data_IF_974229880367
#
_entry.id   IF_974229880367
#
_cell.length_a   1.000
_cell.length_b   1.000
_cell.length_c   1.000
_cell.angle_alpha   90.00
_cell.angle_beta   90.00
_cell.angle_gamma   90.00
#
_symmetry.space_group_name_H-M   'P 1'
#
loop_
_entity.id
_entity.type
_entity.pdbx_description
1 polymer ?
#
# COMPACT_ATOMS: atom_id res chain seq x y z
N UNK A 1 8.25 13.61 -13.88
CA UNK A 1 7.92 12.80 -15.05
C UNK A 1 7.54 11.82 -15.49
N UNK A 2 8.57 10.51 -14.99
CA UNK A 2 8.24 9.05 -14.60
C UNK A 2 6.76 8.74 -14.03
N UNK A 3 6.82 9.01 -12.63
CA UNK A 3 5.65 8.80 -12.18
C UNK A 3 3.67 8.95 -12.71
N UNK A 4 4.07 9.88 -13.31
CA UNK A 4 2.90 10.45 -14.49
C UNK A 4 2.92 9.36 -15.35
N UNK A 5 4.01 9.23 -16.20
CA UNK A 5 3.73 8.03 -17.30
C UNK A 5 3.62 6.76 -16.93
N UNK A 6 4.17 6.66 -15.69
CA UNK A 6 3.40 4.96 -15.17
C UNK A 6 1.80 4.84 -14.55
N UNK A 7 1.44 5.90 -14.24
CA UNK A 7 -0.01 6.28 -14.15
C UNK A 7 -1.03 6.27 -15.78
N UNK A 8 -0.26 6.45 -16.53
CA UNK A 8 -1.14 6.48 -17.18
C UNK A 8 -0.71 5.42 -18.38
N UNK A 9 0.18 4.07 -17.56
CA UNK A 9 -0.10 3.00 -18.66
C UNK A 9 1.35 3.15 -19.44
N UNK A 10 2.35 4.44 -19.77
CA UNK A 10 3.24 4.59 -20.77
C UNK A 10 4.86 3.96 -19.87
N UNK A 11 4.48 2.71 -19.91
CA UNK A 11 5.73 2.05 -18.52
C UNK A 11 6.98 1.97 -19.28
N UNK A 12 7.01 1.77 -20.48
CA UNK A 12 8.09 1.76 -21.40
C UNK A 12 8.89 3.10 -21.20
N UNK A 13 8.71 4.49 -21.43
CA UNK A 13 8.67 5.62 -21.21
C UNK A 13 8.97 5.76 -20.14
N UNK A 14 8.49 5.21 -19.19
CA UNK A 14 8.65 5.74 -17.85
C UNK A 14 10.51 4.74 -17.30
N UNK A 15 10.12 3.84 -17.78
CA UNK A 15 10.95 3.16 -17.27
C UNK A 15 12.63 3.45 -18.06
N UNK A 16 12.17 4.17 -19.18
CA UNK A 16 13.45 5.41 -19.84
C UNK A 16 13.98 6.27 -19.14
N UNK A 17 12.52 6.68 -18.51
CA UNK A 17 12.95 7.66 -17.98
C UNK A 17 13.91 7.98 -16.75
N UNK A 18 13.49 6.80 -15.68
CA UNK A 18 14.42 6.48 -14.95
C UNK A 18 15.28 5.67 -15.22
N UNK A 19 15.71 4.84 -16.08
CA UNK A 19 17.13 4.61 -16.64
C UNK A 19 18.01 5.56 -16.97
N UNK A 20 17.74 7.01 -17.63
CA UNK A 20 17.94 8.44 -17.60
C UNK A 20 18.46 8.97 -15.97
N UNK A 21 17.61 8.82 -15.52
CA UNK A 21 17.96 9.58 -14.00
C UNK A 21 18.97 8.69 -13.74
N UNK A 22 19.17 7.32 -13.58
CA UNK A 22 20.58 6.63 -12.77
C UNK A 22 21.68 7.31 -13.89
N UNK A 23 21.70 7.35 -15.24
CA UNK A 23 22.50 8.11 -16.04
C UNK A 23 23.40 9.53 -15.42
N UNK A 24 22.55 10.43 -15.01
CA UNK A 24 22.74 11.47 -14.35
C UNK A 24 23.08 11.72 -12.90
N UNK A 25 23.18 10.63 -12.25
CA UNK A 25 23.47 10.02 -10.78
C UNK A 25 24.92 10.31 -11.21
N UNK A 26 25.63 10.95 -9.89
CA UNK A 26 26.93 10.87 -9.79
C UNK A 26 27.86 10.24 -9.71
N UNK A 27 29.12 9.39 -9.96
CA UNK A 27 29.45 7.81 -9.81
C UNK A 27 29.61 7.52 -8.85
N UNK A 28 29.91 8.65 -7.74
CA UNK A 28 30.25 8.62 -6.32
C UNK A 28 28.75 8.12 -5.98
N UNK A 29 27.45 8.31 -6.20
CA UNK A 29 26.27 8.63 -5.21
C UNK A 29 25.78 7.34 -6.23
N UNK A 30 26.07 6.63 -7.53
CA UNK A 30 25.69 5.72 -8.11
C UNK A 30 24.92 4.01 -7.59
N UNK A 31 26.61 4.09 -6.79
CA UNK A 31 26.31 2.68 -5.70
C UNK A 31 25.29 2.74 -4.73
N UNK A 32 25.12 4.01 -4.02
CA UNK A 32 24.89 3.77 -2.62
C UNK A 32 23.90 5.14 -2.31
N UNK A 33 23.44 6.24 -3.63
CA UNK A 33 23.15 7.25 -3.46
C UNK A 33 21.78 6.94 -3.24
N UNK A 34 21.12 8.39 -2.45
CA UNK A 34 19.73 8.17 -2.08
C UNK A 34 18.69 8.26 -3.35
N UNK A 35 19.26 8.89 -4.18
CA UNK A 35 18.71 9.01 -5.65
C UNK A 35 18.63 7.72 -6.09
N UNK A 36 20.14 7.11 -6.26
CA UNK A 36 19.68 5.67 -6.86
C UNK A 36 18.79 4.82 -6.18
N UNK A 37 18.59 4.55 -5.33
CA UNK A 37 17.62 3.65 -4.57
C UNK A 37 16.14 4.09 -4.78
N UNK A 38 16.07 5.60 -4.39
CA UNK A 38 14.22 5.95 -4.97
C UNK A 38 14.32 5.65 -6.14
N UNK A 39 15.12 5.95 -7.23
CA UNK A 39 15.26 5.56 -8.85
C UNK A 39 14.43 3.74 -8.99
N UNK A 40 15.30 3.05 -8.33
CA UNK A 40 15.31 1.68 -8.58
C UNK A 40 13.82 1.39 -7.49
N UNK A 41 13.69 1.98 -7.00
CA UNK A 41 12.32 1.54 -6.46
C UNK A 41 11.23 2.12 -7.71
N UNK A 42 11.21 3.17 -7.71
CA UNK A 42 10.09 3.29 -9.10
C UNK A 42 10.00 2.29 -10.24
N UNK A 43 11.46 2.29 -10.94
CA UNK A 43 11.20 1.36 -11.76
C UNK A 43 10.62 -0.08 -11.16
N UNK A 44 11.23 -0.92 -10.23
CA UNK A 44 10.71 -1.82 -9.17
C UNK A 44 9.11 -1.67 -9.62
N UNK A 45 8.50 -0.62 -8.90
CA UNK A 45 7.27 -0.51 -8.65
C UNK A 45 6.43 -0.91 -10.54
N UNK A 46 7.28 -0.04 -11.40
CA UNK A 46 6.36 -0.22 -12.82
C UNK A 46 6.75 -1.72 -13.20
N UNK A 47 7.23 -2.67 -12.80
CA UNK A 47 7.78 -4.03 -13.22
C UNK A 47 6.75 -4.87 -12.43
N UNK A 48 6.27 -4.53 -11.21
CA UNK A 48 5.38 -4.40 -10.18
C UNK A 48 3.61 -4.15 -10.83
N UNK A 49 3.59 -2.90 -11.70
CA UNK A 49 2.43 -2.85 -12.50
C UNK A 49 2.07 -3.40 -13.45
N UNK A 50 3.42 -4.30 -14.12
CA UNK A 50 3.23 -5.08 -15.49
C UNK A 50 3.00 -6.38 -15.13
N UNK A 51 2.83 -7.09 -13.71
CA UNK A 51 3.31 -7.93 -13.35
C UNK A 51 4.01 -9.08 -13.35
N UNK A 52 5.52 -7.73 -13.74
CA UNK A 52 6.56 -8.87 -13.99
C UNK A 52 7.34 -9.19 -12.34
N UNK A 53 6.96 -9.65 -11.51
CA UNK A 53 7.33 -10.15 -10.36
C UNK A 53 8.88 -10.52 -9.97
N UNK A 54 9.56 -11.07 -11.03
CA UNK A 54 11.00 -11.34 -11.21
C UNK A 54 12.05 -10.19 -11.02
N UNK A 55 11.79 -9.17 -12.25
CA UNK A 55 12.35 -7.95 -12.39
C UNK A 55 12.07 -6.75 -11.00
N UNK A 56 10.78 -7.30 -10.49
CA UNK A 56 10.24 -5.48 -9.71
C UNK A 56 11.43 -6.40 -8.45
N UNK A 57 11.42 -7.62 -8.02
CA UNK A 57 12.16 -7.83 -6.64
C UNK A 57 13.56 -8.33 -7.31
N UNK A 58 14.19 -8.17 -8.25
CA UNK A 58 15.66 -8.01 -8.47
C UNK A 58 15.64 -6.30 -8.32
N UNK A 59 14.93 -5.05 -8.67
CA UNK A 59 15.21 -4.29 -8.54
C UNK A 59 15.16 -3.59 -7.14
N UNK A 60 14.05 -4.25 -6.21
CA UNK A 60 14.17 -4.07 -5.01
C UNK A 60 15.23 -4.42 -3.88
N UNK A 61 15.98 -5.42 -4.15
CA UNK A 61 17.50 -6.36 -3.69
C UNK A 61 18.28 -5.33 -4.58
N UNK A 62 18.08 -4.75 -5.80
CA UNK A 62 18.99 -3.87 -6.05
C UNK A 62 19.14 -2.65 -5.07
N UNK A 63 17.94 -2.12 -4.48
CA UNK A 63 18.12 -0.56 -3.48
C UNK A 63 18.04 -1.06 -2.56
N UNK A 64 18.17 -2.61 -1.73
CA UNK A 64 18.26 -2.85 -0.63
C UNK A 64 19.92 -3.38 -0.40
N UNK A 65 20.48 -3.65 -1.25
CA UNK A 65 22.06 -3.60 -1.56
C UNK A 65 22.82 -2.57 -1.39
N UNK A 66 22.19 -1.56 -2.23
CA UNK A 66 22.64 -0.01 -2.48
C UNK A 66 22.48 0.77 -0.87
N UNK A 67 21.16 -0.18 0.24
CA UNK A 67 21.42 0.69 1.31
C UNK A 67 22.09 0.36 2.37
N UNK A 68 22.33 -0.84 2.05
CA UNK A 68 23.17 -1.72 3.05
C UNK A 68 25.40 -1.23 3.13
N UNK A 69 24.95 -0.96 1.69
CA UNK A 69 26.35 -0.28 1.01
C UNK A 69 26.99 1.08 1.88
N UNK A 70 25.98 1.55 2.50
CA UNK A 70 25.98 2.98 3.28
C UNK A 70 26.68 2.37 4.19
N UNK A 71 27.99 3.46 4.55
CA UNK A 71 28.32 3.38 5.96
C UNK A 71 28.22 4.16 6.60
N UNK A 72 26.49 4.02 7.18
CA UNK A 72 26.08 5.14 8.05
C UNK A 72 25.34 3.67 8.94
N UNK A 73 25.99 4.58 10.64
CA UNK A 73 25.43 3.54 11.68
C UNK A 73 23.55 3.12 11.26
N UNK A 74 23.56 1.99 11.58
CA UNK A 74 22.02 1.36 12.52
C UNK A 74 20.92 2.14 12.61
N UNK A 75 21.82 3.27 13.19
CA UNK A 75 20.53 3.78 13.22
C UNK A 75 19.84 5.25 12.96
N UNK A 76 20.71 5.55 11.70
CA UNK A 76 19.97 6.44 10.48
C UNK A 76 18.53 6.15 10.82
N UNK A 77 17.59 7.34 10.99
CA UNK A 77 16.12 7.51 10.90
C UNK A 77 15.93 7.14 8.98
N UNK A 78 16.76 7.59 8.25
CA UNK A 78 16.78 7.43 6.74
C UNK A 78 17.20 6.23 6.16
N UNK A 79 17.94 5.71 6.69
CA UNK A 79 18.64 4.22 5.77
C UNK A 79 16.95 3.34 6.70
N UNK A 80 16.58 3.42 7.98
CA UNK A 80 15.72 1.98 8.28
C UNK A 80 14.41 2.84 7.93
N UNK A 81 14.12 3.98 7.47
CA UNK A 81 12.97 4.09 6.23
C UNK A 81 12.95 3.46 4.97
N UNK A 82 14.08 3.20 4.69
CA UNK A 82 14.34 2.81 3.24
C UNK A 82 14.44 1.84 2.99
N UNK A 83 14.79 1.21 4.05
CA UNK A 83 14.95 -0.64 4.32
C UNK A 83 13.55 -0.97 4.51
N UNK A 84 12.56 -0.27 5.91
CA UNK A 84 11.30 -1.08 5.72
C UNK A 84 10.31 -0.59 4.45
N UNK A 85 11.02 0.70 3.24
CA UNK A 85 9.88 0.30 2.11
C UNK A 85 10.32 -0.24 1.21
N UNK A 86 11.92 -0.96 1.25
CA UNK A 86 11.88 -2.10 0.57
C UNK A 86 11.09 -3.56 0.93
N UNK A 87 11.11 -3.71 2.59
CA UNK A 87 10.30 -5.01 2.75
C UNK A 87 9.00 -4.93 2.45
N UNK A 88 8.44 -3.87 2.47
CA UNK A 88 7.04 -3.10 2.36
C UNK A 88 6.55 -3.53 1.01
N UNK A 89 7.54 -3.13 0.00
CA UNK A 89 7.57 -3.50 -1.16
C UNK A 89 7.60 -4.96 -1.58
N UNK A 90 8.53 -6.00 -1.19
CA UNK A 90 8.85 -7.40 -1.55
C UNK A 90 7.41 -7.77 -1.01
N UNK A 91 6.84 -7.51 0.36
CA UNK A 91 5.68 -7.84 0.78
C UNK A 91 4.41 -7.87 -0.17
N UNK A 92 4.48 -6.46 -0.70
CA UNK A 92 3.14 -6.32 -1.82
C UNK A 92 3.30 -7.26 -2.59
N UNK A 93 4.78 -7.56 -3.86
CA UNK A 93 4.88 -8.49 -4.69
C UNK A 93 4.74 -9.96 -4.19
N UNK A 94 4.92 -10.66 -2.52
CA UNK A 94 4.34 -11.33 -2.45
C UNK A 94 2.98 -11.43 -2.65
N UNK A 95 2.47 -11.02 -2.16
CA UNK A 95 0.78 -10.51 -1.79
C UNK A 95 0.15 -10.62 -3.17
N UNK A 96 0.71 -9.91 -4.48
CA UNK A 96 0.21 -9.87 -5.91
C UNK A 96 0.31 -11.61 -6.22
N UNK A 97 1.32 -12.16 -5.74
CA UNK A 97 1.34 -13.47 -6.29
C UNK A 97 0.40 -14.71 -5.31
N UNK A 98 -0.52 -14.11 -4.23
CA UNK A 98 -1.03 -15.01 -3.50
C UNK A 98 0.14 -15.92 -2.65
N UNK A 99 1.38 -15.64 -2.29
CA UNK A 99 2.05 -16.14 -1.29
C UNK A 99 1.76 -15.44 -0.12
N UNK A 100 0.57 -15.46 0.09
CA UNK A 100 0.38 -14.76 1.64
C UNK A 100 1.30 -14.47 2.70
N UNK A 101 2.00 -16.14 3.08
CA UNK A 101 2.50 -16.41 4.37
C UNK A 101 4.40 -15.35 4.19
N UNK A 102 4.42 -15.25 2.91
CA UNK A 102 5.81 -14.34 2.74
C UNK A 102 5.31 -13.07 3.01
N UNK A 103 4.44 -12.75 2.11
CA UNK A 103 3.85 -11.55 2.20
C UNK A 103 3.72 -10.86 4.15
N UNK A 104 2.84 -11.97 4.77
CA UNK A 104 3.03 -11.21 6.22
C UNK A 104 4.38 -11.34 7.15
N UNK A 105 5.47 -12.04 6.44
CA UNK A 105 6.76 -11.84 7.28
C UNK A 105 7.47 -10.46 6.62
N UNK A 106 7.45 -10.23 5.40
CA UNK A 106 8.14 -8.76 5.00
C UNK A 106 6.99 -7.20 5.49
N UNK A 107 5.90 -7.59 5.24
CA UNK A 107 4.81 -6.70 6.27
C UNK A 107 5.17 -6.39 7.54
N UNK A 108 5.29 -7.18 8.19
CA UNK A 108 5.26 -7.34 9.81
C UNK A 108 6.63 -7.34 10.18
N UNK A 109 7.82 -6.95 9.58
CA UNK A 109 9.28 -7.16 9.60
C UNK A 109 9.17 -4.94 8.95
N UNK A 110 8.20 -4.53 8.16
CA UNK A 110 8.67 -3.78 7.37
C UNK A 110 7.77 -2.50 8.75
N UNK A 111 6.73 -3.10 9.39
CA UNK A 111 6.08 -2.44 10.32
C UNK A 111 6.92 -2.13 11.39
N UNK A 112 7.47 -3.42 12.16
CA UNK A 112 8.11 -2.59 13.17
C UNK A 112 9.35 -2.06 13.09
N UNK A 113 9.70 -2.01 11.59
CA UNK A 113 11.17 -0.95 11.89
C UNK A 113 10.26 0.38 11.85
N UNK A 114 9.30 0.36 11.48
CA UNK A 114 8.30 1.96 11.12
C UNK A 114 7.81 1.97 12.31
N UNK A 115 7.01 1.00 13.55
CA UNK A 115 7.24 1.29 14.47
C UNK A 115 7.97 1.93 15.21
N UNK A 116 9.19 1.60 15.19
CA UNK A 116 10.42 1.98 15.89
C UNK A 116 11.08 3.52 15.89
N UNK A 117 11.09 3.45 14.51
CA UNK A 117 11.25 4.93 13.72
C UNK A 117 10.24 6.21 13.87
N UNK A 118 9.31 5.95 13.78
CA UNK A 118 8.42 6.67 12.86
C UNK A 118 6.89 7.46 14.04
N UNK A 119 6.90 8.74 14.30
CA UNK A 119 5.26 8.77 15.05
C UNK A 119 4.43 7.91 14.98
N UNK A 120 4.25 7.56 16.41
CA UNK A 120 2.61 6.73 16.04
C UNK A 120 1.39 7.59 15.15
N UNK A 121 1.26 8.34 14.97
CA UNK A 121 0.57 9.01 13.79
C UNK A 121 1.12 8.66 12.17
N UNK A 122 1.83 8.59 12.11
CA UNK A 122 2.85 8.72 10.68
C UNK A 122 1.95 8.39 9.47
N UNK A 123 2.24 8.61 8.51
CA UNK A 123 1.33 8.06 7.30
C UNK A 123 1.24 6.76 6.38
N UNK A 124 3.03 6.71 6.88
CA UNK A 124 3.18 5.01 6.29
C UNK A 124 2.71 4.06 7.38
N UNK A 125 2.59 4.17 8.64
CA UNK A 125 1.94 3.44 9.60
C UNK A 125 0.50 2.97 9.29
N UNK A 126 0.08 4.17 8.97
CA UNK A 126 -1.65 3.89 8.52
C UNK A 126 -1.38 2.94 7.10
N UNK A 127 -0.26 3.28 6.15
CA UNK A 127 -0.78 2.26 4.81
C UNK A 127 0.03 0.90 5.28
N UNK A 128 1.09 0.88 6.17
CA UNK A 128 1.04 -0.92 6.44
C UNK A 128 0.24 -1.13 7.01
N UNK A 129 -0.60 -0.70 8.29
CA UNK A 129 -1.46 -1.35 8.46
C UNK A 129 -3.12 -1.88 7.50
N UNK A 130 -2.95 -1.24 6.83
CA UNK A 130 -4.14 -0.82 5.34
C UNK A 130 -3.41 -2.42 4.85
N UNK A 131 -2.27 -2.44 4.43
CA UNK A 131 -1.85 -3.77 3.86
C UNK A 131 -2.17 -5.15 4.51
N UNK A 132 -1.83 -5.05 5.89
CA UNK A 132 -2.07 -6.05 6.58
C UNK A 132 -3.45 -6.60 6.93
N UNK A 133 -4.33 -5.06 6.55
CA UNK A 133 -5.47 -5.47 6.81
C UNK A 133 -6.41 -6.49 5.88
N UNK A 134 -5.90 -6.66 4.24
CA UNK A 134 -6.21 -6.84 3.23
C UNK A 134 -5.14 -8.25 3.31
N UNK A 135 -3.59 -8.24 3.33
CA UNK A 135 -3.46 -9.97 3.27
C UNK A 135 -4.46 -10.72 4.82
N UNK A 136 -4.49 -10.10 5.80
CA UNK A 136 -4.91 -11.07 6.76
C UNK A 136 -6.98 -11.50 6.40
N UNK A 137 -7.27 -10.05 5.22
CA UNK A 137 -8.75 -10.86 4.91
C UNK A 137 -8.30 -11.86 4.05
N UNK A 138 -7.40 -11.78 2.98
CA UNK A 138 -7.13 -12.42 2.31
C UNK A 138 -6.97 -14.00 2.32
N UNK A 139 -6.01 -14.39 3.74
CA UNK A 139 -5.80 -15.17 4.93
C UNK A 139 -7.42 -15.76 5.62
N UNK A 140 -8.28 -15.06 5.38
CA UNK A 140 -9.46 -15.23 6.13
C UNK A 140 -9.53 -14.95 7.64
N UNK A 141 -8.54 -14.18 7.90
CA UNK A 141 -8.44 -14.02 9.27
C UNK A 141 -8.66 -12.79 10.14
N UNK A 142 -10.44 -12.39 9.36
CA UNK A 142 -11.20 -11.29 9.55
C UNK A 142 -11.28 -10.63 10.36
N UNK A 143 -11.15 -11.24 12.17
CA UNK A 143 -11.06 -10.47 12.92
C UNK A 143 -9.33 -9.10 12.99
N UNK A 144 -8.25 -10.17 12.96
CA UNK A 144 -6.75 -9.25 12.69
C UNK A 144 -7.11 -8.08 11.49
N UNK A 145 -7.64 -8.67 9.88
CA UNK A 145 -8.03 -8.00 9.38
C UNK A 145 -8.59 -6.40 9.81
N UNK A 146 -9.65 -6.62 10.51
CA UNK A 146 -9.97 -5.78 11.15
C UNK A 146 -9.96 -4.53 12.32
N UNK A 147 -8.60 -5.42 13.01
CA UNK A 147 -8.34 -4.58 13.92
C UNK A 147 -6.89 -3.77 13.21
N UNK A 148 -6.22 -4.69 12.38
CA UNK A 148 -5.63 -4.04 11.10
C UNK A 148 -6.06 -2.46 10.76
N UNK A 149 -7.50 -2.42 10.18
CA UNK A 149 -8.18 -1.45 9.17
C UNK A 149 -8.29 -0.59 10.10
N UNK A 150 -8.95 -1.01 11.78
CA UNK A 150 -9.03 0.46 12.35
C UNK A 150 -8.13 0.78 13.37
N UNK A 151 -6.52 0.16 12.90
CA UNK A 151 -5.47 1.11 13.25
C UNK A 151 -5.11 1.79 12.28
N UNK A 152 -5.71 1.90 10.99
CA UNK A 152 -4.99 2.48 9.77
C UNK A 152 -6.12 3.93 9.87
N UNK A 153 -7.33 3.70 10.04
CA UNK A 153 -8.53 4.70 9.98
C UNK A 153 -8.13 5.71 11.05
N UNK A 154 -7.61 5.52 12.48
CA UNK A 154 -7.33 5.78 13.75
C UNK A 154 -6.28 6.76 12.95
N UNK A 155 -5.03 6.07 12.65
CA UNK A 155 -4.07 7.18 11.83
C UNK A 155 -4.64 8.21 11.10
N UNK A 156 -5.17 7.66 10.07
CA UNK A 156 -5.96 8.61 8.78
C UNK A 156 -6.38 9.26 9.15
N UNK A 157 -7.58 9.47 10.10
CA UNK A 157 -8.81 10.62 10.56
C UNK A 157 -8.14 12.00 11.33
N UNK A 158 -7.05 11.24 11.97
CA UNK A 158 -6.16 12.75 12.82
C UNK A 158 -5.34 13.52 12.22
N UNK A 159 -5.46 13.07 10.61
CA UNK A 159 -4.49 13.92 9.18
C UNK A 159 -5.56 14.33 8.26
N UNK A 160 -6.32 13.69 8.06
CA UNK A 160 -7.15 14.13 6.95
C UNK A 160 -8.84 14.55 6.86
N UNK A 161 -9.45 15.15 6.22
CA UNK A 161 -10.42 15.43 6.56
C UNK A 161 -11.20 14.32 6.72
N UNK A 162 -12.57 14.31 7.36
CA UNK A 162 -13.78 13.31 6.99
C UNK A 162 -14.12 12.68 6.00
N UNK A 163 -13.63 13.68 5.21
CA UNK A 163 -14.39 13.02 3.42
C UNK A 163 -13.39 13.01 2.75
N UNK A 164 -12.13 12.93 3.24
CA UNK A 164 -11.47 12.09 2.51
C UNK A 164 -11.11 10.86 1.77
N UNK A 165 -10.91 10.93 0.52
CA UNK A 165 -11.44 9.29 -0.33
C UNK A 165 -10.65 8.59 0.36
N UNK A 166 -9.61 8.29 0.84
CA UNK A 166 -8.76 7.54 1.62
C UNK A 166 -9.23 6.76 2.68
N UNK A 167 -10.11 7.29 3.48
CA UNK A 167 -10.98 6.89 4.78
C UNK A 167 -12.12 6.29 4.04
N UNK A 168 -12.61 6.62 2.70
CA UNK A 168 -13.40 5.78 2.27
C UNK A 168 -13.30 4.43 1.64
N UNK A 169 -11.87 3.87 1.19
CA UNK A 169 -11.67 3.39 0.74
C UNK A 169 -11.16 2.36 2.30
N UNK A 170 -10.62 2.12 3.65
CA UNK A 170 -10.54 2.00 4.81
C UNK A 170 -11.90 1.20 5.24
N UNK A 171 -13.27 2.14 4.83
CA UNK A 171 -14.31 1.75 5.37
C UNK A 171 -15.06 0.79 4.13
N UNK A 172 -14.78 0.94 3.12
CA UNK A 172 -14.83 -0.32 2.22
C UNK A 172 -14.34 -1.64 2.54
N UNK A 173 -13.49 -1.20 3.09
CA UNK A 173 -12.36 -2.93 3.33
C UNK A 173 -12.96 -3.16 4.92
N UNK A 174 -13.36 -2.33 5.77
CA UNK A 174 -13.76 -3.17 6.91
C UNK A 174 -15.49 -3.59 6.47
N UNK A 175 -15.95 -2.75 5.47
CA UNK A 175 -17.58 -3.57 5.40
C UNK A 175 -17.39 -4.68 4.78
N UNK A 176 -16.58 -5.06 3.71
CA UNK A 176 -16.14 -6.43 2.88
C UNK A 176 -15.79 -7.14 3.90
N UNK A 177 -14.81 -6.87 5.35
CA UNK A 177 -14.60 -7.84 6.13
C UNK A 177 -15.44 -8.43 7.22
N UNK A 178 -16.37 -7.26 7.35
CA UNK A 178 -17.48 -7.64 8.23
C UNK A 178 -18.72 -8.20 7.52
N UNK A 179 -18.97 -8.18 6.46
CA UNK A 179 -19.64 -9.21 6.08
C UNK A 179 -19.63 -10.42 5.55
N UNK A 180 -18.03 -10.65 5.92
CA UNK A 180 -17.52 -12.27 6.03
C UNK A 180 -17.33 -13.06 7.21
N UNK A 181 -17.71 -11.42 8.66
CA UNK A 181 -18.07 -12.26 9.50
C UNK A 181 -19.32 -12.23 10.22
N UNK A 182 -20.43 -12.28 9.19
CA UNK A 182 -22.25 -12.41 9.50
C UNK A 182 -22.30 -10.40 10.02
N UNK A 183 -21.72 -9.99 10.25
CA UNK A 183 -21.97 -8.65 10.95
C UNK A 183 -22.39 -7.65 9.99
N UNK A 184 -23.25 -8.02 9.29
CA UNK A 184 -24.10 -7.38 8.05
C UNK A 184 -24.62 -6.25 8.60
N UNK A 185 -25.53 -5.67 9.94
CA UNK A 185 -25.29 -4.38 10.06
C UNK A 185 -24.66 -3.48 9.83
N UNK A 186 -23.66 -3.72 10.55
CA UNK A 186 -21.99 -3.12 10.89
C UNK A 186 -21.63 -2.68 9.37
N UNK A 187 -21.39 -3.67 8.68
CA UNK A 187 -21.14 -3.87 7.24
C UNK A 187 -21.40 -2.82 6.71
N UNK A 188 -23.14 -2.33 6.65
CA UNK A 188 -24.05 -1.74 5.51
C UNK A 188 -23.76 -0.50 5.89
N UNK A 189 -23.23 0.02 8.14
CA UNK A 189 -22.97 1.07 7.61
C UNK A 189 -21.73 1.63 7.66
N UNK A 190 -20.73 0.47 7.03
CA UNK A 190 -19.29 0.99 7.15
C UNK A 190 -19.46 1.13 5.28
N UNK A 191 -20.22 0.69 4.73
CA UNK A 191 -19.98 0.56 3.45
C UNK A 191 -21.28 1.81 2.41
N UNK A 192 -22.07 2.15 3.22
CA UNK A 192 -23.05 3.64 3.24
C UNK A 192 -21.89 4.66 3.59
N UNK A 193 -20.72 4.75 4.40
CA UNK A 193 -20.49 5.76 4.44
C UNK A 193 -18.86 6.06 3.40
N UNK A 194 -18.73 4.75 2.80
CA UNK A 194 -17.66 4.66 2.03
C UNK A 194 -18.44 5.47 1.00
N UNK A 195 -19.82 5.08 0.42
CA UNK A 195 -20.25 5.66 -0.77
C UNK A 195 -20.71 7.29 -1.03
N UNK A 196 -21.00 7.22 0.42
CA UNK A 196 -21.34 8.84 0.75
C UNK A 196 -19.67 10.09 0.58
N UNK A 197 -18.73 9.46 1.15
CA UNK A 197 -17.61 10.22 1.13
C UNK A 197 -17.09 9.87 -0.61
N UNK A 198 -17.40 9.02 -0.59
CA UNK A 198 -16.83 8.41 -2.27
C UNK A 198 -17.70 9.67 -3.27
N UNK A 199 -19.10 9.44 -3.52
CA UNK A 199 -19.74 10.38 -4.23
C UNK A 199 -19.33 11.57 -3.59
N UNK A 200 -18.76 12.37 -2.17
CA UNK A 200 -19.18 13.64 -1.95
C UNK A 200 -17.83 13.84 -2.89
N UNK A 201 -16.70 12.98 -2.90
CA UNK A 201 -14.95 13.72 -2.92
C UNK A 201 -14.75 14.14 -4.24
N UNK A 202 -14.72 12.49 -4.82
CA UNK A 202 -14.41 11.62 -5.88
C UNK A 202 -15.62 12.47 -6.74
N UNK A 203 -16.96 12.42 -6.43
CA UNK A 203 -18.18 12.25 -7.53
C UNK A 203 -18.72 11.03 -7.87
N UNK A 204 -19.99 11.13 -8.51
CA UNK A 204 -21.09 9.59 -8.41
C UNK A 204 -20.12 8.75 -9.47
N UNK A 205 -19.77 9.53 -10.77
CA UNK A 205 -19.08 8.57 -11.44
C UNK A 205 -17.95 8.27 -11.98
N UNK A 206 -17.39 8.72 -10.41
CA UNK A 206 -15.69 8.09 -10.58
C UNK A 206 -16.01 6.47 -10.21
N UNK A 207 -14.50 5.60 -10.89
CA UNK A 207 -14.84 4.33 -10.61
C UNK A 207 -14.81 3.58 -9.14
N UNK A 208 -14.12 4.46 -8.37
CA UNK A 208 -14.08 3.88 -6.58
C UNK A 208 -15.10 3.91 -6.53
N UNK A 209 -15.98 5.08 -6.69
CA UNK A 209 -17.34 5.48 -5.73
C UNK A 209 -18.19 4.28 -6.64
N UNK A 210 -18.14 3.55 -8.07
CA UNK A 210 -18.98 2.93 -8.20
C UNK A 210 -18.45 1.40 -7.43
N UNK A 211 -17.45 1.39 -7.13
CA UNK A 211 -16.47 0.09 -6.67
C UNK A 211 -17.30 0.10 -4.58
N UNK A 212 -17.07 1.21 -3.91
CA UNK A 212 -18.17 1.57 -3.12
C UNK A 212 -19.53 1.34 -3.38
N UNK A 213 -20.16 1.74 -4.22
CA UNK A 213 -21.65 1.06 -4.54
C UNK A 213 -21.92 -0.59 -4.39
N UNK A 214 -20.84 -1.03 -5.29
CA UNK A 214 -21.34 -2.20 -6.37
C UNK A 214 -21.29 -3.25 -4.72
N UNK A 215 -20.23 -3.03 -3.66
CA UNK A 215 -19.50 -3.84 -2.40
C UNK A 215 -21.13 -3.40 -1.56
N UNK A 216 -22.03 -2.33 -1.25
CA UNK A 216 -23.10 -2.14 -0.50
C UNK A 216 -24.45 -2.71 -1.29
N UNK A 217 -24.45 -2.69 -2.39
CA UNK A 217 -25.28 -3.39 -3.29
C UNK A 217 -25.11 -5.03 -2.91
N UNK A 218 -23.79 -5.58 -2.93
CA UNK A 218 -23.61 -6.85 -2.59
C UNK A 218 -24.16 -7.32 -1.42
N UNK A 219 -23.88 -6.61 -0.40
CA UNK A 219 -24.60 -6.54 1.04
C UNK A 219 -25.68 -6.68 1.02
N UNK A 220 -26.51 -5.84 0.67
CA UNK A 220 -28.13 -5.57 0.54
C UNK A 220 -28.56 -6.97 0.17
N UNK A 221 -28.17 -7.63 -1.35
CA UNK A 221 -28.74 -8.41 -1.98
C UNK A 221 -28.97 -10.03 -0.56
N UNK A 222 -27.50 -9.99 -0.05
CA UNK A 222 -27.55 -10.97 0.72
C UNK A 222 -28.36 -11.05 1.76
N UNK A 223 -28.74 -9.82 2.60
CA UNK A 223 -29.84 -9.53 3.55
C UNK A 223 -31.39 -9.98 2.68
N UNK A 224 -31.27 -9.99 1.49
CA UNK A 224 -33.10 -9.97 1.41
C UNK A 224 -33.40 -11.66 0.77
N UNK A 225 -31.89 -12.42 0.83
CA UNK A 225 -32.48 -13.54 1.22
C UNK A 225 -32.60 -14.58 2.05
N UNK A 226 -32.62 -14.27 3.44
CA UNK A 226 -32.31 -14.66 4.67
C UNK A 226 -33.40 -14.53 5.25
#
# INVERSE_FOLDING_TARGET
MGYIRQIKGDWKYALELYRKALEYIPESERERGYSTVATLLCMAQVYCDQSNWNLSLEYIHRALAAIDARDESINNVSVAEQQSHCLHMIGTVFLEQHRLDEAAEYFERALEIRRRILPSTHPSLATSYNDLGVLYHRQERYEQALSAYDSCLQIRRRSLPETHPALAIIYNNMANTLYWLEREKEAMEFSLRAVDIGTHSLGENHPMTSTFRDTLEGICSANEED
#
